data_IF_789911249258
#
_entry.id   IF_789911249258
#
_cell.length_a   1.000
_cell.length_b   1.000
_cell.length_c   1.000
_cell.angle_alpha   90.00
_cell.angle_beta   90.00
_cell.angle_gamma   90.00
#
_symmetry.space_group_name_H-M   'P 1'
#
loop_
_entity.id
_entity.type
_entity.pdbx_description
1 polymer ?
#
# COMPACT_ATOMS: atom_id res chain seq x y z
N UNK A 1 24.65 10.98 -10.42
CA UNK A 1 24.32 9.50 -10.53
C UNK A 1 22.95 9.58 -10.60
N UNK A 2 22.12 8.75 -12.01
CA UNK A 2 21.07 8.83 -12.20
C UNK A 2 20.69 7.07 -12.59
N UNK A 3 20.09 6.05 -11.41
CA UNK A 3 20.13 4.88 -11.40
C UNK A 3 18.99 4.76 -10.67
N UNK A 4 18.15 5.58 -10.15
CA UNK A 4 16.97 5.22 -9.26
C UNK A 4 15.96 4.84 -9.88
N UNK A 5 15.84 5.16 -11.35
CA UNK A 5 14.11 5.43 -11.85
C UNK A 5 13.98 3.69 -12.84
N UNK A 6 14.86 3.07 -12.94
CA UNK A 6 15.20 1.57 -13.20
C UNK A 6 14.38 0.28 -13.22
N UNK A 7 14.14 0.34 -11.24
CA UNK A 7 13.98 -0.35 -10.88
C UNK A 7 12.40 -0.14 -10.42
N UNK A 8 11.80 0.63 -10.21
CA UNK A 8 10.95 1.28 -10.22
C UNK A 8 9.68 0.91 -11.84
N UNK A 9 10.50 0.97 -13.06
CA UNK A 9 9.72 0.66 -14.17
C UNK A 9 9.43 -1.19 -14.38
N UNK A 10 10.32 -1.68 -13.56
CA UNK A 10 10.84 -3.12 -13.88
C UNK A 10 9.92 -3.62 -12.95
N UNK A 11 9.26 -3.57 -11.62
CA UNK A 11 8.83 -3.82 -10.60
C UNK A 11 6.89 -3.66 -11.51
N UNK A 12 6.60 -2.30 -11.66
CA UNK A 12 5.60 -2.48 -12.50
C UNK A 12 5.01 -3.43 -13.88
N UNK A 13 6.03 -3.85 -14.78
CA UNK A 13 5.95 -4.72 -16.01
C UNK A 13 5.76 -5.80 -15.19
N UNK A 14 6.71 -6.20 -14.17
CA UNK A 14 6.15 -7.57 -13.30
C UNK A 14 5.23 -8.03 -13.09
N UNK A 15 4.27 -6.91 -12.35
CA UNK A 15 3.09 -6.98 -11.56
C UNK A 15 2.17 -7.28 -12.67
N UNK A 16 1.84 -6.62 -14.59
CA UNK A 16 1.35 -6.23 -15.40
C UNK A 16 1.66 -7.72 -16.34
N UNK A 17 2.99 -8.41 -16.36
CA UNK A 17 3.18 -9.41 -16.77
C UNK A 17 2.19 -10.76 -15.76
N UNK A 18 2.14 -10.81 -14.57
CA UNK A 18 1.22 -11.96 -14.01
C UNK A 18 0.03 -11.35 -14.31
N UNK A 19 -0.61 -10.52 -14.51
CA UNK A 19 -1.80 -10.49 -15.19
C UNK A 19 -2.49 -11.14 -16.27
N UNK A 20 -1.21 -10.86 -17.04
CA UNK A 20 -1.76 -11.25 -18.88
C UNK A 20 -1.26 -12.88 -18.73
N UNK A 21 -0.67 -13.51 -18.27
CA UNK A 21 -0.67 -15.07 -18.13
C UNK A 21 -2.21 -15.74 -17.46
N UNK A 22 -2.70 -15.26 -16.91
CA UNK A 22 -4.08 -15.81 -16.50
C UNK A 22 -4.97 -16.23 -17.16
N UNK A 23 -5.37 -15.02 -18.36
CA UNK A 23 -6.27 -14.94 -19.22
C UNK A 23 -5.77 -15.92 -20.37
N UNK A 24 -4.59 -16.71 -20.62
CA UNK A 24 -4.48 -17.55 -21.85
C UNK A 24 -4.54 -18.90 -21.49
N UNK A 25 -5.14 -19.61 -20.28
CA UNK A 25 -5.65 -20.51 -19.98
C UNK A 25 -6.74 -21.44 -19.47
N UNK A 26 -7.87 -20.64 -19.77
CA UNK A 26 -9.38 -20.60 -19.43
C UNK A 26 -9.84 -21.44 -20.26
N UNK A 27 -9.64 -22.45 -21.92
CA UNK A 27 -10.67 -22.31 -22.76
C UNK A 27 -10.56 -23.86 -22.58
N UNK A 28 -10.62 -24.56 -22.07
CA UNK A 28 -10.74 -26.23 -21.89
C UNK A 28 -10.23 -26.93 -20.23
N UNK A 29 -10.85 -26.79 -19.35
CA UNK A 29 -10.44 -27.29 -18.12
C UNK A 29 -12.16 -27.94 -17.64
N UNK A 30 -12.56 -29.26 -16.95
CA UNK A 30 -13.30 -29.90 -16.59
C UNK A 30 -13.92 -28.49 -15.03
N UNK A 31 -14.91 -28.78 -14.89
CA UNK A 31 -15.39 -27.78 -13.66
C UNK A 31 -14.58 -28.18 -12.72
N UNK A 32 -13.83 -27.24 -11.80
CA UNK A 32 -12.94 -28.05 -10.82
C UNK A 32 -13.80 -28.39 -9.62
N UNK A 33 -13.35 -29.37 -9.08
CA UNK A 33 -13.95 -30.41 -7.67
C UNK A 33 -13.03 -28.88 -6.72
N UNK A 34 -13.90 -28.82 -5.67
CA UNK A 34 -13.50 -27.36 -4.76
C UNK A 34 -12.04 -27.25 -4.06
N UNK A 35 -11.42 -27.01 -4.80
CA UNK A 35 -9.77 -27.09 -4.50
C UNK A 35 -9.52 -25.11 -4.75
N UNK A 36 -9.46 -24.66 -3.51
CA UNK A 36 -8.32 -23.48 -3.55
C UNK A 36 -7.71 -23.32 -4.62
N UNK A 37 -7.87 -22.61 -5.87
CA UNK A 37 -6.83 -21.86 -6.92
C UNK A 37 -6.92 -20.11 -6.53
N UNK A 38 -5.54 -19.81 -6.94
CA UNK A 38 -5.16 -18.34 -6.67
C UNK A 38 -5.51 -17.98 -8.85
N UNK A 39 -5.71 -18.55 -9.22
CA UNK A 39 -5.75 -18.53 -10.59
C UNK A 39 -7.47 -18.94 -11.11
N UNK A 40 -8.59 -18.69 -10.40
CA UNK A 40 -9.54 -18.79 -10.46
C UNK A 40 -10.56 -17.42 -10.68
N UNK A 41 -11.35 -17.24 -11.81
CA UNK A 41 -11.86 -16.16 -12.77
C UNK A 41 -12.32 -15.06 -11.37
N UNK A 42 -11.85 -13.64 -11.61
CA UNK A 42 -12.03 -12.87 -10.54
C UNK A 42 -11.26 -12.75 -9.08
N UNK A 43 -10.25 -14.35 -9.01
CA UNK A 43 -9.66 -14.05 -7.56
C UNK A 43 -8.34 -13.07 -7.61
N UNK A 44 -7.87 -13.04 -9.16
CA UNK A 44 -6.99 -11.97 -8.82
C UNK A 44 -7.08 -10.30 -9.29
N UNK A 45 -6.28 -8.94 -8.82
CA UNK A 45 -7.17 -7.65 -9.03
C UNK A 45 -5.94 -6.77 -8.91
N UNK A 46 -6.56 -5.63 -9.44
CA UNK A 46 -5.43 -4.88 -9.55
C UNK A 46 -6.41 -3.38 -8.70
N UNK A 47 -5.82 -2.94 -8.47
CA UNK A 47 -6.18 -1.50 -7.07
C UNK A 47 -5.57 -0.08 -7.45
N UNK A 48 -5.72 0.97 -7.54
CA UNK A 48 -5.15 2.23 -7.08
C UNK A 48 -6.48 3.26 -6.48
N UNK A 49 -5.25 3.54 -5.28
CA UNK A 49 -5.76 4.28 -4.16
C UNK A 49 -5.10 6.08 -4.24
N UNK A 50 -5.95 6.96 -3.66
CA UNK A 50 -5.69 7.87 -3.68
C UNK A 50 -6.01 8.92 -2.25
N UNK A 51 -5.51 9.48 -1.26
CA UNK A 51 -6.03 10.05 0.00
C UNK A 51 -4.94 10.41 0.57
N UNK A 52 -5.12 10.86 1.85
CA UNK A 52 -4.22 11.26 2.97
C UNK A 52 -3.62 10.58 3.98
N UNK A 53 -1.98 11.09 4.18
CA UNK A 53 -1.34 10.33 4.99
C UNK A 53 -1.27 11.21 6.09
N UNK A 54 -1.37 10.75 7.61
CA UNK A 54 -0.57 11.57 8.67
C UNK A 54 0.97 10.89 8.97
N UNK A 55 1.60 11.98 9.15
CA UNK A 55 3.13 11.49 9.80
C UNK A 55 2.72 12.26 11.27
N UNK A 56 2.98 11.53 12.31
CA UNK A 56 2.77 11.42 13.43
C UNK A 56 4.32 11.36 14.14
N UNK A 57 4.88 12.29 13.32
CA UNK A 57 6.32 12.64 13.48
C UNK A 57 6.77 13.85 15.04
N UNK A 58 7.94 13.71 15.41
CA UNK A 58 8.62 14.50 16.45
C UNK A 58 8.81 15.73 15.55
N UNK A 59 9.15 16.97 15.78
CA UNK A 59 9.03 18.38 15.23
C UNK A 59 10.60 18.69 15.92
N UNK A 60 11.38 18.29 16.53
CA UNK A 60 12.46 18.47 17.43
C UNK A 60 12.13 19.07 18.86
N UNK A 61 12.68 20.79 18.68
CA UNK A 61 13.05 21.63 19.49
C UNK A 61 11.00 22.24 19.08
N UNK A 62 10.55 22.71 18.64
CA UNK A 62 9.30 23.17 17.91
C UNK A 62 9.93 24.27 17.33
N UNK A 63 10.91 24.73 16.97
CA UNK A 63 11.67 26.13 16.57
C UNK A 63 10.76 26.48 14.67
N UNK A 64 10.38 25.52 14.57
CA UNK A 64 9.82 25.50 12.95
C UNK A 64 8.03 25.07 13.22
N UNK A 65 7.48 25.20 12.10
CA UNK A 65 6.12 24.36 11.42
C UNK A 65 6.61 23.10 11.54
N UNK A 66 5.21 22.59 11.32
CA UNK A 66 5.01 20.86 10.81
C UNK A 66 3.91 20.60 9.96
N UNK A 67 4.04 20.53 9.16
CA UNK A 67 2.51 19.86 8.08
C UNK A 67 3.02 18.15 8.50
N UNK A 68 1.44 17.85 9.25
CA UNK A 68 1.27 16.31 9.08
C UNK A 68 0.59 15.86 8.56
N UNK A 69 0.12 16.28 7.35
CA UNK A 69 -0.92 15.20 6.52
C UNK A 69 -0.66 15.98 4.88
N UNK A 70 -0.29 15.02 4.21
CA UNK A 70 -0.43 14.94 2.53
C UNK A 70 -0.90 13.87 1.82
N UNK A 71 -1.05 14.52 0.98
CA UNK A 71 -1.92 13.39 -0.60
C UNK A 71 -0.82 12.07 -0.49
N UNK A 72 -1.61 11.24 -0.56
CA UNK A 72 -0.92 9.37 -0.27
C UNK A 72 -1.45 8.74 -1.87
N UNK A 73 -0.88 8.07 -2.55
CA UNK A 73 -1.03 6.87 -3.22
C UNK A 73 -0.49 5.97 -3.22
N UNK A 74 -1.30 4.89 -3.69
CA UNK A 74 -1.41 3.36 -3.30
C UNK A 74 -1.67 2.84 -4.49
N UNK A 75 -0.25 1.67 -5.39
CA UNK A 75 -0.68 1.24 -6.37
C UNK A 75 -0.76 -0.36 -5.92
N UNK A 76 -1.55 -1.31 -6.04
CA UNK A 76 -1.32 -2.61 -5.32
C UNK A 76 -2.22 -3.75 -6.45
N UNK A 77 -1.81 -5.01 -6.52
CA UNK A 77 -2.67 -5.66 -6.76
C UNK A 77 -1.88 -7.39 -5.79
N UNK A 78 -3.55 -8.47 -6.01
CA UNK A 78 -3.33 -9.07 -5.50
C UNK A 78 -4.09 -10.37 -5.63
N UNK A 79 -4.58 -11.53 -5.34
CA UNK A 79 -5.13 -12.76 -5.46
C UNK A 79 -5.80 -13.69 -4.14
N UNK A 80 -7.09 -13.62 -4.11
CA UNK A 80 -7.66 -14.37 -2.59
C UNK A 80 -7.36 -16.16 -3.41
N UNK A 81 -6.88 -16.63 -2.10
CA UNK A 81 -7.07 -18.02 -2.42
C UNK A 81 -8.57 -18.72 -2.14
N UNK A 82 -9.38 -18.22 -1.52
CA UNK A 82 -10.25 -18.56 -1.34
C UNK A 82 -11.54 -17.04 -1.28
N UNK A 83 -12.29 -17.34 -0.63
CA UNK A 83 -13.51 -16.32 -0.41
C UNK A 83 -13.43 -15.54 0.21
N UNK A 84 -12.27 -15.79 1.03
CA UNK A 84 -12.02 -14.51 2.41
C UNK A 84 -10.69 -13.87 2.45
N UNK A 85 -9.68 -14.86 1.91
CA UNK A 85 -8.49 -14.42 2.60
C UNK A 85 -7.50 -15.13 0.85
N UNK A 86 -6.52 -13.71 0.79
CA UNK A 86 -5.71 -13.35 -0.65
C UNK A 86 -4.34 -12.85 0.17
N UNK A 87 -3.58 -12.54 -0.48
CA UNK A 87 -2.12 -12.11 -0.51
C UNK A 87 -2.26 -10.79 -1.50
N UNK A 88 -2.04 -9.68 -0.66
CA UNK A 88 -1.82 -8.94 -1.79
C UNK A 88 -0.06 -8.17 -1.94
N UNK A 89 0.19 -7.14 -2.97
CA UNK A 89 1.50 -6.42 -2.70
C UNK A 89 1.09 -5.26 -3.41
N UNK A 90 1.85 -4.26 -3.39
CA UNK A 90 2.10 -2.83 -3.26
C UNK A 90 2.89 -1.92 -3.16
N UNK A 91 2.79 -0.86 -3.78
CA UNK A 91 3.80 0.30 -3.39
C UNK A 91 2.56 1.43 -3.03
N UNK A 92 3.56 2.44 -2.30
CA UNK A 92 2.47 3.37 -0.88
C UNK A 92 3.87 4.59 -1.51
N UNK A 93 2.96 5.51 -1.74
CA UNK A 93 3.90 7.04 -1.50
C UNK A 93 3.29 7.42 -0.55
N UNK A 94 3.71 7.81 0.43
CA UNK A 94 2.95 8.32 1.63
C UNK A 94 3.29 10.08 1.45
N UNK A 95 3.90 10.67 -0.22
CA UNK A 95 3.91 11.77 0.48
C UNK A 95 5.56 12.75 1.02
N UNK A 96 5.52 13.61 0.92
CA UNK A 96 6.30 14.79 1.53
C UNK A 96 5.59 15.73 2.50
N UNK A 97 6.71 15.89 3.48
CA UNK A 97 5.98 16.82 5.06
C UNK A 97 6.74 18.03 5.02
N UNK A 98 7.13 19.04 5.42
CA UNK A 98 7.68 19.61 6.13
C UNK A 98 7.97 20.15 7.19
N UNK A 99 8.91 19.73 7.88
CA UNK A 99 9.17 19.89 9.18
C UNK A 99 10.34 20.27 9.75
N UNK A 100 10.67 20.27 11.05
CA UNK A 100 12.24 20.90 11.07
C UNK A 100 13.38 22.20 10.12
N UNK A 101 12.80 22.50 9.72
CA UNK A 101 13.22 23.67 8.88
C UNK A 101 13.94 22.89 7.41
N UNK A 102 12.91 21.82 7.41
CA UNK A 102 13.40 20.50 5.97
C UNK A 102 12.41 20.14 5.54
N UNK A 103 12.38 18.81 5.14
CA UNK A 103 11.40 18.08 4.25
C UNK A 103 11.54 16.67 4.73
N UNK A 104 10.71 15.78 5.13
CA UNK A 104 10.37 14.69 5.52
C UNK A 104 9.43 13.83 4.27
N UNK A 105 10.37 12.48 3.58
CA UNK A 105 9.63 11.98 2.97
C UNK A 105 9.51 10.29 2.86
N UNK A 106 8.44 9.88 2.69
CA UNK A 106 8.16 8.12 3.04
C UNK A 106 7.67 7.58 2.20
N UNK A 107 7.96 6.24 1.46
CA UNK A 107 7.43 5.39 0.80
C UNK A 107 7.74 4.35 0.93
N UNK A 108 7.20 2.99 0.27
CA UNK A 108 6.97 1.54 0.86
C UNK A 108 6.92 0.69 -0.03
N UNK A 109 7.58 -0.51 -0.04
CA UNK A 109 6.75 -1.31 -0.68
C UNK A 109 5.97 -2.59 0.24
N UNK A 110 4.89 -2.97 0.27
CA UNK A 110 4.04 -3.70 1.23
C UNK A 110 3.68 -5.11 0.17
N UNK A 111 3.73 -6.04 1.43
CA UNK A 111 3.32 -7.48 1.42
C UNK A 111 2.98 -8.02 2.76
N UNK A 112 1.39 -8.47 2.32
CA UNK A 112 0.57 -8.72 3.54
C UNK A 112 -0.57 -9.98 3.09
N UNK A 113 -1.24 -10.10 4.14
CA UNK A 113 -2.98 -11.15 3.57
C UNK A 113 -3.85 -10.15 3.39
N UNK A 114 -4.34 -10.39 2.79
CA UNK A 114 -5.83 -9.26 2.46
C UNK A 114 -6.96 -10.64 3.21
N UNK A 115 -7.84 -10.15 4.18
CA UNK A 115 -9.39 -11.11 4.39
C UNK A 115 -10.39 -10.19 3.76
N UNK A 116 -11.31 -10.86 3.38
CA UNK A 116 -12.79 -10.10 3.01
C UNK A 116 -13.64 -11.02 3.22
N UNK A 117 -14.53 -10.28 4.20
CA UNK A 117 -15.71 -10.36 4.82
C UNK A 117 -16.97 -9.87 3.81
N UNK A 118 -18.06 -10.97 2.91
CA UNK A 118 -19.09 -10.31 2.69
C UNK A 118 -20.01 -9.67 3.28
N UNK A 119 -20.60 -8.31 3.23
CA UNK A 119 -22.06 -7.84 3.91
C UNK A 119 -22.98 -7.78 2.83
N UNK A 120 -23.30 -9.07 1.97
CA UNK A 120 -24.36 -8.91 0.77
C UNK A 120 -23.71 -9.12 -0.31
N UNK A 121 -24.80 -8.47 -1.19
CA UNK A 121 -24.32 -8.64 -2.72
C UNK A 121 -23.11 -7.57 -3.21
N UNK A 122 -23.24 -6.59 -2.70
CA UNK A 122 -22.52 -5.66 -3.27
C UNK A 122 -21.54 -4.95 -1.86
N UNK A 123 -21.00 -5.44 -1.02
CA UNK A 123 -20.88 -5.18 -0.17
C UNK A 123 -19.58 -6.06 0.65
N UNK A 124 -18.74 -5.43 1.41
CA UNK A 124 -17.48 -6.16 1.45
C UNK A 124 -16.84 -5.44 2.77
N UNK A 125 -16.24 -5.90 3.90
CA UNK A 125 -15.41 -5.61 4.68
C UNK A 125 -14.16 -6.03 4.39
N UNK A 126 -12.85 -5.43 4.52
CA UNK A 126 -11.79 -5.64 4.44
C UNK A 126 -11.03 -5.61 5.40
N UNK A 127 -10.02 -6.48 5.61
CA UNK A 127 -8.93 -6.48 6.81
C UNK A 127 -7.86 -6.70 6.05
N UNK A 128 -6.34 -5.58 6.36
CA UNK A 128 -5.04 -6.42 5.96
C UNK A 128 -4.17 -6.10 7.14
N UNK A 129 -3.13 -7.36 7.13
CA UNK A 129 -2.04 -7.10 7.99
C UNK A 129 -1.07 -7.86 6.96
N UNK A 130 0.02 -7.23 7.35
CA UNK A 130 1.54 -7.58 6.51
C UNK A 130 2.81 -6.60 6.71
N UNK A 131 3.67 -6.84 6.40
CA UNK A 131 5.01 -5.73 6.38
C UNK A 131 5.27 -5.39 5.40
N UNK A 132 5.59 -4.26 5.40
CA UNK A 132 6.29 -2.86 4.67
C UNK A 132 7.71 -3.11 4.86
N UNK A 133 7.72 -2.77 3.72
CA UNK A 133 9.81 -2.53 3.17
C UNK A 133 9.80 -0.72 2.88
N UNK A 134 9.94 0.06 3.98
CA UNK A 134 9.90 1.37 3.71
C UNK A 134 11.33 1.97 3.75
N UNK A 135 11.10 3.08 3.05
CA UNK A 135 12.62 3.98 2.66
C UNK A 135 11.73 5.53 3.16
N UNK A 136 12.04 6.10 4.16
CA UNK A 136 12.13 7.49 4.65
C UNK A 136 13.53 8.60 4.30
N UNK A 137 13.31 9.56 3.85
CA UNK A 137 14.22 10.50 3.88
C UNK A 137 14.48 11.59 4.19
N UNK A 138 15.02 12.10 5.50
CA UNK A 138 14.95 13.66 6.37
C UNK A 138 16.05 14.24 5.99
N UNK A 139 15.57 15.51 5.89
CA UNK A 139 16.44 16.96 5.53
C UNK A 139 15.80 17.69 6.65
N UNK A 140 16.49 18.29 7.77
CA UNK A 140 16.67 19.16 8.72
C UNK A 140 17.25 20.39 8.78
N UNK A 141 16.98 21.42 9.56
CA UNK A 141 18.20 22.36 9.70
C UNK A 141 18.87 22.06 11.52
N UNK A 142 19.62 22.50 11.08
CA UNK A 142 20.61 21.86 12.54
C UNK A 142 19.94 22.38 13.76
N UNK A 143 19.63 23.98 14.06
CA UNK A 143 18.55 24.07 14.46
C UNK A 143 17.70 23.68 15.16
N UNK A 144 17.32 22.86 14.64
CA UNK A 144 15.67 21.71 14.43
C UNK A 144 16.01 21.03 15.94
N UNK A 145 17.47 20.43 16.07
CA UNK A 145 17.52 18.97 16.96
C UNK A 145 16.73 17.66 15.74
N UNK A 146 16.22 18.06 14.61
CA UNK A 146 15.99 16.59 14.01
C UNK A 146 17.28 16.18 13.24
N UNK A 147 17.29 14.75 13.06
CA UNK A 147 18.36 13.64 13.07
C UNK A 147 18.24 14.20 11.42
N UNK A 148 19.34 14.44 10.36
CA UNK A 148 19.14 14.14 8.71
C UNK A 148 19.19 13.02 8.52
N UNK A 149 19.22 12.05 7.71
CA UNK A 149 19.48 11.03 7.01
C UNK A 149 18.20 10.08 6.10
N UNK A 150 18.78 9.42 6.03
CA UNK A 150 17.56 8.32 5.30
C UNK A 150 18.09 7.01 5.35
N UNK A 151 16.48 5.96 5.62
CA UNK A 151 16.20 4.66 5.95
C UNK A 151 15.69 4.20 5.61
N UNK A 152 16.66 3.13 5.62
CA UNK A 152 15.04 2.00 4.63
C UNK A 152 14.98 0.46 6.07
N UNK A 153 14.05 0.26 5.83
CA UNK A 153 13.70 -1.13 6.60
C UNK A 153 12.42 -1.87 6.31
N UNK A 154 12.25 -2.63 7.01
CA UNK A 154 11.02 -3.49 7.61
C UNK A 154 9.96 -2.92 8.89
N UNK A 155 8.71 -2.93 8.72
CA UNK A 155 7.66 -2.15 9.73
C UNK A 155 6.53 -3.29 9.29
N UNK A 156 6.12 -3.40 10.35
CA UNK A 156 4.20 -4.08 10.25
C UNK A 156 3.45 -2.91 9.66
N UNK A 157 2.52 -3.56 9.10
CA UNK A 157 1.54 -2.57 8.07
C UNK A 157 -0.20 -3.33 9.07
N UNK A 158 -0.99 -2.91 9.44
CA UNK A 158 -2.11 -3.38 8.92
C UNK A 158 -3.60 -2.06 8.70
N UNK A 159 -4.83 -2.51 8.44
CA UNK A 159 -6.05 -1.76 7.71
C UNK A 159 -6.97 -2.51 7.95
N UNK A 160 -7.93 -1.70 7.92
CA UNK A 160 -9.05 -1.70 7.69
C UNK A 160 -9.57 -1.37 6.67
N UNK A 161 -11.25 -1.27 5.80
CA UNK A 161 -11.69 -0.85 4.47
C UNK A 161 -12.73 -1.51 4.31
N UNK A 162 -13.04 -0.74 3.48
CA UNK A 162 -14.86 -1.18 3.32
C UNK A 162 -14.94 -1.23 1.29
N UNK A 163 -15.47 -2.16 0.83
CA UNK A 163 -15.40 -2.21 -0.83
C UNK A 163 -16.53 -2.23 -0.70
N UNK A 164 -17.20 -1.49 -2.01
CA UNK A 164 -18.74 -1.30 -2.90
C UNK A 164 -18.25 -1.82 -4.30
N UNK A 165 -18.98 -2.79 -4.66
CA UNK A 165 -18.88 -3.57 -5.59
C UNK A 165 -19.90 -2.92 -6.87
N UNK A 166 -19.64 -2.27 -7.70
CA UNK A 166 -20.40 -1.61 -8.72
C UNK A 166 -20.96 -2.59 -9.98
N UNK A 167 -19.97 -3.74 -10.34
CA UNK A 167 -20.31 -5.31 -10.94
C UNK A 167 -19.12 -6.17 -10.52
N UNK A 168 -19.22 -6.95 -10.86
CA UNK A 168 -18.48 -8.36 -10.69
C UNK A 168 -16.64 -8.04 -10.58
N UNK A 169 -16.62 -7.29 -11.67
CA UNK A 169 -14.87 -6.72 -12.29
C UNK A 169 -14.21 -5.22 -11.54
N UNK A 170 -15.60 -4.43 -11.00
CA UNK A 170 -15.17 -3.11 -10.80
C UNK A 170 -15.65 -2.84 -9.15
N UNK A 171 -14.89 -2.11 -8.47
CA UNK A 171 -15.27 -1.68 -7.02
C UNK A 171 -14.52 -0.24 -6.78
N UNK A 172 -15.38 0.12 -6.15
CA UNK A 172 -14.52 1.56 -5.02
C UNK A 172 -14.28 0.64 -3.43
N UNK A 173 -13.00 1.23 -3.21
CA UNK A 173 -12.76 0.77 -1.94
C UNK A 173 -12.30 1.99 -0.77
N UNK A 174 -12.90 2.19 0.34
CA UNK A 174 -12.14 2.81 1.67
C UNK A 174 -11.51 2.18 2.04
N UNK A 175 -10.32 2.77 2.58
CA UNK A 175 -9.01 2.52 3.19
C UNK A 175 -8.74 3.48 4.58
N UNK A 176 -8.53 2.29 5.62
CA UNK A 176 -7.48 3.10 6.58
C UNK A 176 -6.52 1.99 6.82
N UNK A 177 -5.11 2.68 6.93
CA UNK A 177 -4.05 1.85 6.89
C UNK A 177 -2.89 2.42 8.04
N UNK A 178 -2.36 1.59 8.69
CA UNK A 178 -1.53 2.12 9.32
C UNK A 178 0.08 1.24 9.19
N UNK A 179 0.77 1.99 8.60
CA UNK A 179 2.24 1.94 8.85
C UNK A 179 3.31 2.04 10.05
N UNK A 180 4.00 1.13 10.35
CA UNK A 180 4.76 1.46 11.03
C UNK A 180 6.52 1.15 10.46
N UNK A 181 7.33 2.31 9.76
CA UNK A 181 8.15 2.70 9.39
C UNK A 181 9.65 3.11 10.09
N UNK A 182 10.32 2.91 10.17
CA UNK A 182 11.92 3.45 10.30
C UNK A 182 12.59 4.84 9.87
N UNK A 183 12.86 5.72 10.84
CA UNK A 183 12.87 7.33 10.17
C UNK A 183 14.75 7.45 10.97
N UNK A 184 15.12 8.29 10.12
CA UNK A 184 16.54 8.41 10.71
C UNK A 184 16.78 8.94 12.12
N UNK A 185 17.63 8.43 12.87
CA UNK A 185 18.18 8.74 13.86
C UNK A 185 17.53 6.92 14.29
N UNK A 186 17.14 6.07 13.44
CA UNK A 186 16.83 4.65 14.28
C UNK A 186 15.14 4.84 14.94
N UNK A 187 14.63 5.58 15.19
CA UNK A 187 13.06 5.99 15.42
C UNK A 187 12.39 4.95 14.62
N UNK A 188 11.07 4.10 15.26
CA UNK A 188 10.36 3.71 14.56
C UNK A 188 9.21 4.83 14.93
N UNK A 189 8.05 5.08 13.96
CA UNK A 189 6.98 6.24 14.03
C UNK A 189 5.68 5.77 13.23
N UNK A 190 4.64 6.45 13.39
CA UNK A 190 3.68 5.27 12.45
C UNK A 190 2.95 7.01 11.55
N UNK A 191 3.04 6.14 10.19
CA UNK A 191 1.92 6.80 9.38
C UNK A 191 0.50 6.21 9.35
N UNK A 192 -0.44 6.75 9.57
CA UNK A 192 -1.61 6.46 9.33
C UNK A 192 -1.91 7.09 7.58
N UNK A 193 -3.02 6.23 7.05
CA UNK A 193 -3.15 6.94 5.56
C UNK A 193 -5.15 6.67 5.87
N UNK A 194 -5.76 7.29 5.25
CA UNK A 194 -6.89 7.60 4.69
C UNK A 194 -7.27 7.80 3.38
N UNK A 195 -7.68 6.46 2.47
CA UNK A 195 -7.52 6.49 0.98
C UNK A 195 -8.80 5.78 0.08
N UNK A 196 -9.22 6.13 -0.35
CA UNK A 196 -10.59 5.90 -1.53
C UNK A 196 -10.04 5.67 -2.88
N UNK A 197 -9.98 4.45 -3.48
CA UNK A 197 -9.95 4.19 -5.02
C UNK A 197 -10.96 3.34 -5.54
N UNK A 198 -9.98 2.73 -6.74
CA UNK A 198 -10.68 1.44 -7.74
C UNK A 198 -10.10 0.14 -7.76
N UNK A 199 -10.38 -0.68 -7.52
CA UNK A 199 -10.12 -2.22 -7.94
C UNK A 199 -10.93 -2.53 -8.72
N UNK A 200 -9.99 -3.57 -10.09
CA UNK A 200 -10.31 -3.85 -10.95
C UNK A 200 -9.95 -5.24 -10.82
N UNK A 201 -11.23 -6.20 -11.03
CA UNK A 201 -10.58 -7.93 -10.90
C UNK A 201 -11.21 -8.62 -12.08
N UNK A 202 -10.35 -9.15 -12.67
CA UNK A 202 -10.27 -10.03 -13.59
C UNK A 202 -10.51 -11.51 -13.42
#
# INVERSE_FOLDING_TARGET
>A
MKTSNKLSIALIAATLAFAGSVQAQSSNMPAPRSGYSMYAPGSAYIGFNVGQSNLNLNNGNGAFGIERSKNTYNLYGGSYFNDFIGLEVGYADFGRINRGGGQTKADGFNLGLVGKVPLGSSFNLLGRLGTTYGRTEVSSSIASGVVAGKETGWGGSYGVGAEFLFNPQLSAVLQYDEYNLKFAGGTRDRINTTSVGLRYRF
#
